data_IF_524255107764
#
_entry.id   IF_524255107764
#
_cell.length_a   1.000
_cell.length_b   1.000
_cell.length_c   1.000
_cell.angle_alpha   90.00
_cell.angle_beta   90.00
_cell.angle_gamma   90.00
#
_symmetry.space_group_name_H-M   'P 1'
#
loop_
_entity.id
_entity.type
_entity.pdbx_description
1 polymer ?
#
# COMPACT_ATOMS: atom_id res chain seq x y z
N UNK A 1 19.65 -34.64 -8.87
CA UNK A 1 19.22 -33.60 -9.79
C UNK A 1 19.31 -32.53 -10.02
N UNK A 2 19.83 -31.52 -11.54
CA UNK A 2 20.39 -30.47 -11.38
C UNK A 2 18.10 -29.90 -11.20
N UNK A 3 17.59 -30.03 -12.13
CA UNK A 3 16.13 -29.67 -12.31
C UNK A 3 15.33 -30.68 -11.04
N UNK A 4 14.33 -29.89 -10.96
CA UNK A 4 12.80 -30.50 -10.04
C UNK A 4 11.88 -29.94 -10.64
N UNK A 5 10.56 -30.47 -10.26
CA UNK A 5 9.60 -29.49 -10.99
C UNK A 5 8.53 -29.66 -10.06
N UNK A 6 7.66 -28.33 -9.70
CA UNK A 6 6.84 -28.10 -9.01
C UNK A 6 5.32 -27.80 -9.86
N UNK A 7 4.84 -28.62 -9.91
CA UNK A 7 3.00 -28.37 -10.25
C UNK A 7 2.02 -27.44 -9.46
N UNK A 8 1.68 -26.23 -9.79
CA UNK A 8 0.83 -25.63 -9.16
C UNK A 8 -0.51 -25.97 -9.54
N UNK A 9 -1.86 -25.30 -9.40
CA UNK A 9 -3.30 -25.32 -9.89
C UNK A 9 -3.38 -25.54 -10.68
N UNK A 10 -4.26 -25.25 -11.79
CA UNK A 10 -4.23 -25.43 -13.58
C UNK A 10 -3.17 -25.93 -13.95
N UNK A 11 -2.74 -26.91 -14.10
CA UNK A 11 -1.33 -27.56 -14.81
C UNK A 11 -0.23 -26.75 -15.01
N UNK A 12 0.02 -25.43 -14.59
CA UNK A 12 1.22 -24.90 -14.59
C UNK A 12 2.63 -25.59 -13.69
N UNK A 13 3.35 -26.05 -14.53
CA UNK A 13 5.01 -26.59 -14.05
C UNK A 13 5.81 -25.46 -14.07
N UNK A 14 6.49 -25.19 -13.20
CA UNK A 14 7.80 -24.43 -12.78
C UNK A 14 9.16 -25.37 -12.94
N UNK A 15 10.25 -24.80 -13.77
CA UNK A 15 11.52 -25.84 -13.69
C UNK A 15 11.94 -25.05 -11.80
N UNK A 16 12.45 -26.01 -11.28
CA UNK A 16 13.29 -25.57 -9.91
C UNK A 16 14.57 -25.72 -9.70
N UNK A 17 15.48 -24.97 -10.17
CA UNK A 17 16.97 -25.08 -10.41
C UNK A 17 18.08 -25.72 -8.70
N UNK A 18 17.74 -26.81 -8.70
CA UNK A 18 17.85 -27.67 -7.25
C UNK A 18 19.46 -27.36 -6.66
N UNK A 19 20.45 -26.94 -7.80
CA UNK A 19 21.81 -26.47 -7.49
C UNK A 19 21.75 -24.71 -6.47
N UNK A 20 20.62 -24.38 -6.80
CA UNK A 20 20.27 -23.29 -6.31
C UNK A 20 18.95 -22.95 -5.20
N UNK A 21 18.82 -24.15 -5.12
CA UNK A 21 17.70 -23.72 -4.04
C UNK A 21 18.03 -25.05 -2.81
N UNK A 22 18.48 -26.25 -3.27
CA UNK A 22 18.98 -26.84 -1.95
C UNK A 22 19.99 -26.67 -1.05
N UNK A 23 20.56 -25.85 -1.09
CA UNK A 23 21.55 -25.02 -0.46
C UNK A 23 21.38 -24.00 0.52
N UNK A 24 20.04 -23.06 0.52
CA UNK A 24 19.36 -22.30 0.65
C UNK A 24 18.27 -23.12 1.99
N UNK A 25 17.49 -24.20 1.40
CA UNK A 25 16.63 -24.95 1.99
C UNK A 25 17.44 -25.53 3.05
N UNK A 26 18.66 -26.34 2.74
CA UNK A 26 19.95 -26.97 3.60
C UNK A 26 19.72 -25.92 5.45
N UNK A 27 20.41 -24.80 4.99
CA UNK A 27 20.73 -23.88 5.29
C UNK A 27 19.27 -23.27 6.30
N UNK A 28 18.29 -23.46 5.95
CA UNK A 28 17.01 -22.95 6.43
C UNK A 28 16.17 -23.95 7.50
N UNK A 29 16.53 -25.13 7.31
CA UNK A 29 16.43 -26.56 7.73
C UNK A 29 17.36 -26.80 9.25
N UNK A 30 18.67 -26.04 8.86
CA UNK A 30 19.76 -26.21 9.98
C UNK A 30 19.29 -25.32 10.91
N UNK A 31 18.81 -24.35 10.52
CA UNK A 31 18.76 -22.98 11.33
C UNK A 31 17.25 -23.73 12.23
N UNK A 32 16.33 -23.71 11.37
CA UNK A 32 14.96 -24.27 12.40
C UNK A 32 15.32 -25.49 12.96
N UNK A 33 16.21 -27.05 12.99
CA UNK A 33 16.41 -27.68 13.81
C UNK A 33 17.39 -26.91 14.88
N UNK A 34 18.21 -26.11 14.84
CA UNK A 34 19.20 -25.09 15.54
C UNK A 34 18.08 -24.33 16.80
N UNK A 35 17.07 -23.80 16.25
CA UNK A 35 16.25 -22.59 17.02
C UNK A 35 14.95 -24.00 17.91
N UNK A 36 14.99 -25.12 17.61
CA UNK A 36 13.98 -26.21 17.88
C UNK A 36 14.65 -26.93 18.97
N UNK A 37 16.08 -27.26 18.98
CA UNK A 37 16.83 -27.25 20.00
C UNK A 37 17.51 -26.47 21.15
N UNK A 38 17.14 -25.18 20.71
CA UNK A 38 17.46 -24.24 21.79
C UNK A 38 16.56 -23.83 23.28
N UNK A 39 17.18 -23.49 24.02
CA UNK A 39 16.18 -23.39 25.46
C UNK A 39 15.57 -22.04 25.54
N UNK A 40 15.90 -21.00 24.57
CA UNK A 40 15.46 -19.90 24.43
C UNK A 40 14.60 -19.79 22.56
N UNK A 41 13.56 -19.30 22.87
CA UNK A 41 12.55 -18.84 21.07
C UNK A 41 13.37 -17.81 20.39
N UNK A 42 13.35 -18.13 19.31
CA UNK A 42 14.04 -17.38 18.33
C UNK A 42 13.27 -15.77 18.48
N UNK A 43 14.38 -14.73 18.21
CA UNK A 43 14.02 -13.39 18.22
C UNK A 43 13.24 -12.84 16.79
N UNK A 44 11.47 -12.71 17.43
CA UNK A 44 10.54 -12.54 16.42
C UNK A 44 11.28 -11.23 15.18
N UNK A 45 11.13 -11.31 14.20
CA UNK A 45 11.44 -10.53 12.62
C UNK A 45 9.71 -10.45 12.04
N UNK A 46 8.95 -9.53 12.31
CA UNK A 46 8.21 -9.15 11.41
C UNK A 46 8.72 -8.67 9.81
N UNK A 47 8.16 -9.21 9.23
CA UNK A 47 8.59 -10.03 7.61
C UNK A 47 6.79 -9.36 7.34
N UNK A 48 6.22 -8.12 6.91
CA UNK A 48 5.36 -8.20 6.48
C UNK A 48 4.51 -9.40 4.87
N UNK A 49 5.38 -9.50 4.23
CA UNK A 49 5.02 -9.99 3.23
C UNK A 49 4.77 -11.82 3.39
N UNK A 50 5.70 -12.03 4.80
CA UNK A 50 5.65 -13.37 4.87
C UNK A 50 4.75 -13.88 6.18
N UNK A 51 4.83 -12.68 7.13
CA UNK A 51 3.94 -12.77 7.87
C UNK A 51 1.82 -12.79 8.31
N UNK A 52 2.17 -12.19 7.07
CA UNK A 52 0.47 -11.77 6.54
C UNK A 52 -0.22 -13.37 6.58
N UNK A 53 0.14 -14.46 5.99
CA UNK A 53 -0.38 -15.55 6.26
C UNK A 53 0.04 -16.56 7.51
N UNK A 54 0.63 -15.95 8.49
CA UNK A 54 1.30 -16.46 9.85
C UNK A 54 0.24 -16.82 10.73
N UNK A 55 0.29 -17.98 11.58
CA UNK A 55 -0.66 -18.66 12.61
C UNK A 55 -0.19 -17.57 13.62
N UNK A 56 1.45 -17.23 13.93
CA UNK A 56 2.08 -16.59 14.91
C UNK A 56 1.96 -15.42 14.80
N UNK A 57 1.89 -14.75 13.81
CA UNK A 57 1.72 -13.27 13.66
C UNK A 57 1.65 -12.35 14.90
N UNK A 58 0.45 -12.50 15.27
CA UNK A 58 -0.25 -11.84 16.40
C UNK A 58 1.05 -11.84 17.67
N UNK A 59 1.19 -12.86 18.26
CA UNK A 59 2.02 -13.00 18.95
C UNK A 59 3.87 -12.65 18.96
N UNK A 60 4.00 -13.05 17.50
CA UNK A 60 5.18 -12.20 17.59
C UNK A 60 5.28 -10.61 17.35
N UNK A 61 3.85 -10.36 16.91
CA UNK A 61 3.93 -9.10 16.76
C UNK A 61 3.87 -7.94 18.00
N UNK A 62 2.69 -8.75 19.02
CA UNK A 62 2.96 -8.28 20.30
C UNK A 62 4.05 -8.20 20.94
N UNK A 63 5.06 -9.32 20.68
CA UNK A 63 6.81 -9.14 21.25
C UNK A 63 7.67 -7.99 20.53
N UNK A 64 7.15 -7.51 19.72
CA UNK A 64 7.60 -7.20 18.83
C UNK A 64 7.68 -5.58 19.33
N UNK A 65 6.08 -5.43 19.56
CA UNK A 65 5.53 -3.94 20.13
C UNK A 65 6.11 -3.91 21.31
N UNK A 66 6.47 -4.92 22.24
CA UNK A 66 6.71 -4.66 23.53
C UNK A 66 8.13 -4.22 23.19
N UNK A 67 9.39 -4.61 22.52
CA UNK A 67 10.40 -4.32 22.48
C UNK A 67 10.70 -3.71 21.66
N UNK A 68 9.60 -2.68 20.90
CA UNK A 68 10.04 -1.79 19.48
C UNK A 68 11.45 -2.24 18.85
N UNK A 69 10.76 -3.42 18.60
CA UNK A 69 11.71 -4.07 17.76
C UNK A 69 11.88 -3.44 16.33
N UNK A 70 13.17 -3.38 15.27
CA UNK A 70 13.68 -2.47 14.35
C UNK A 70 12.67 -3.24 13.37
N UNK A 71 12.12 -4.43 13.21
CA UNK A 71 11.64 -5.26 11.81
C UNK A 71 10.46 -4.06 11.94
N UNK A 72 9.86 -3.22 12.87
CA UNK A 72 8.32 -2.42 12.68
C UNK A 72 8.50 -1.30 11.89
N UNK A 73 9.66 -1.11 11.61
CA UNK A 73 10.34 0.26 11.23
C UNK A 73 9.76 0.41 9.54
N UNK A 74 9.43 0.71 8.63
CA UNK A 74 9.58 0.26 7.31
C UNK A 74 11.16 0.55 7.22
N UNK A 75 11.68 -0.41 5.81
CA UNK A 75 12.67 -0.32 5.00
C UNK A 75 13.70 -1.03 5.75
N UNK A 76 13.39 -1.46 7.24
CA UNK A 76 14.43 -2.59 7.73
C UNK A 76 14.09 -3.84 7.32
N UNK A 77 14.97 -4.79 6.30
CA UNK A 77 14.59 -5.60 5.81
C UNK A 77 15.76 -7.06 6.65
N UNK A 78 15.14 -7.92 6.80
CA UNK A 78 16.40 -8.87 7.64
C UNK A 78 17.74 -8.89 7.32
N UNK A 79 17.84 -8.78 5.81
CA UNK A 79 19.73 -8.65 5.71
C UNK A 79 19.78 -7.18 6.02
N UNK A 80 19.11 -5.81 5.92
CA UNK A 80 19.68 -4.84 6.29
C UNK A 80 19.96 -4.69 8.17
N UNK A 81 18.94 -5.78 9.17
CA UNK A 81 19.14 -5.92 10.29
C UNK A 81 19.76 -6.80 11.16
N UNK A 82 20.72 -7.46 10.17
CA UNK A 82 22.42 -8.19 10.52
C UNK A 82 23.28 -7.50 10.45
N UNK A 83 23.26 -6.35 9.34
CA UNK A 83 24.33 -5.08 9.42
C UNK A 83 24.13 -4.06 10.63
N UNK A 84 22.72 -4.13 10.89
CA UNK A 84 22.45 -2.83 11.80
C UNK A 84 23.34 -3.60 13.34
N UNK A 85 22.61 -4.71 13.33
CA UNK A 85 23.29 -5.58 14.28
C UNK A 85 24.66 -5.90 14.64
N UNK A 86 25.35 -5.86 13.89
CA UNK A 86 26.62 -5.89 13.93
C UNK A 86 27.38 -4.44 14.28
N UNK A 87 26.53 -3.47 13.75
CA UNK A 87 26.84 -1.81 14.15
C UNK A 87 26.67 -1.52 15.85
N UNK A 88 26.19 -2.91 16.44
CA UNK A 88 24.67 -2.63 17.39
C UNK A 88 23.58 -1.47 17.58
N UNK A 89 23.00 -1.26 16.22
CA UNK A 89 22.10 -0.38 16.29
C UNK A 89 20.66 -1.49 16.54
N UNK A 90 20.22 -1.48 17.44
CA UNK A 90 19.13 -2.34 17.76
C UNK A 90 17.99 -1.79 18.27
N UNK A 91 18.31 -0.55 18.42
CA UNK A 91 17.00 0.29 18.94
C UNK A 91 16.57 1.43 17.93
N UNK A 92 15.25 1.50 18.20
CA UNK A 92 15.29 2.75 17.81
C UNK A 92 15.69 4.03 17.90
N UNK A 93 16.14 4.07 18.97
CA UNK A 93 16.95 5.19 19.41
C UNK A 93 17.95 5.77 18.77
N UNK A 94 18.76 4.44 18.95
CA UNK A 94 19.65 3.87 18.55
C UNK A 94 20.40 4.35 16.52
N UNK A 95 19.13 4.12 15.63
CA UNK A 95 19.15 4.40 14.55
C UNK A 95 18.95 5.59 14.60
N UNK A 96 17.90 6.58 14.91
CA UNK A 96 17.99 7.47 14.89
C UNK A 96 18.37 8.59 15.30
N UNK A 97 19.95 8.21 16.29
CA UNK A 97 21.20 8.94 16.08
C UNK A 97 21.82 8.37 15.15
N UNK A 98 21.86 7.73 14.57
CA UNK A 98 23.13 7.30 13.63
C UNK A 98 23.39 8.10 12.80
N UNK A 99 24.30 8.02 11.91
CA UNK A 99 24.75 9.08 10.74
C UNK A 99 24.82 8.18 10.07
N UNK A 100 23.48 8.62 8.90
CA UNK A 100 23.27 8.09 7.23
C UNK A 100 24.58 8.13 6.51
N UNK A 101 25.59 8.57 6.50
CA UNK A 101 26.96 8.79 5.91
C UNK A 101 27.54 7.07 6.16
N UNK A 102 27.64 6.99 7.43
CA UNK A 102 28.22 5.42 8.43
C UNK A 102 27.41 4.22 7.54
N UNK A 103 26.13 4.55 7.62
CA UNK A 103 25.06 3.53 7.02
C UNK A 103 25.37 3.09 5.62
N UNK A 104 25.47 4.20 4.73
CA UNK A 104 25.05 4.19 3.26
C UNK A 104 26.48 2.97 2.91
N UNK A 105 27.47 2.96 3.13
CA UNK A 105 28.58 2.19 2.31
C UNK A 105 28.19 0.43 2.84
N UNK A 106 27.30 0.32 3.97
CA UNK A 106 26.57 -0.94 4.00
C UNK A 106 26.25 -1.78 3.01
N UNK A 107 26.11 -2.75 2.52
CA UNK A 107 25.68 -3.63 1.07
C UNK A 107 23.78 -3.82 1.95
N UNK A 108 23.25 -3.12 0.68
CA UNK A 108 21.99 -3.05 0.52
C UNK A 108 21.08 -1.65 1.26
N UNK A 109 21.91 -0.50 1.65
CA UNK A 109 21.71 0.87 2.01
C UNK A 109 21.67 1.38 0.66
N UNK A 110 23.37 2.00 0.88
CA UNK A 110 23.21 3.07 0.12
C UNK A 110 22.64 4.61 0.76
N UNK A 111 22.94 5.70 -0.16
CA UNK A 111 22.69 6.78 0.74
C UNK A 111 21.14 7.11 0.87
N UNK A 112 20.62 6.97 0.45
CA UNK A 112 18.42 6.57 0.01
C UNK A 112 18.11 6.26 1.09
N UNK A 113 18.49 5.46 1.01
CA UNK A 113 17.98 4.34 2.38
C UNK A 113 18.83 4.92 3.64
N UNK A 114 19.76 5.29 3.55
CA UNK A 114 20.35 5.06 4.77
C UNK A 114 19.54 6.52 5.55
N UNK A 115 19.33 7.44 4.71
CA UNK A 115 18.84 8.63 5.29
C UNK A 115 17.14 8.31 5.53
N UNK A 116 16.56 7.38 4.81
CA UNK A 116 15.45 6.88 5.15
C UNK A 116 15.24 6.20 6.01
N UNK A 117 16.38 5.73 6.57
CA UNK A 117 15.93 4.62 8.12
C UNK A 117 16.38 4.95 9.22
N UNK A 118 16.99 6.32 9.34
CA UNK A 118 17.40 7.21 10.32
C UNK A 118 16.31 8.45 10.10
N UNK A 119 15.19 8.88 9.37
CA UNK A 119 14.44 9.63 9.05
C UNK A 119 13.72 8.80 9.71
N UNK A 120 13.19 7.21 9.81
CA UNK A 120 12.13 6.48 10.09
C UNK A 120 12.08 6.31 11.51
N UNK A 121 13.14 6.23 11.92
CA UNK A 121 13.30 6.02 13.40
C UNK A 121 13.38 7.52 14.35
N UNK A 122 13.44 8.81 13.36
CA UNK A 122 13.54 9.50 13.70
C UNK A 122 11.90 10.41 14.26
N UNK A 123 11.59 10.07 13.03
CA UNK A 123 9.78 10.30 13.00
C UNK A 123 9.26 9.24 13.99
N UNK A 124 9.08 8.08 14.15
CA UNK A 124 9.02 7.17 15.22
C UNK A 124 9.10 7.67 16.55
N UNK A 125 10.16 8.18 16.77
CA UNK A 125 10.55 8.43 18.00
C UNK A 125 10.05 9.90 18.55
N UNK A 126 10.01 10.75 17.53
CA UNK A 126 9.33 12.05 17.72
C UNK A 126 7.63 12.44 17.51
N UNK A 127 7.08 11.13 17.16
CA UNK A 127 5.79 11.09 16.97
C UNK A 127 5.18 12.27 16.14
N UNK A 128 5.84 12.53 14.76
CA UNK A 128 5.93 13.64 13.95
C UNK A 128 6.29 13.20 12.82
N UNK A 129 5.68 14.02 11.58
CA UNK A 129 5.70 13.62 9.84
C UNK A 129 7.27 14.60 10.06
N UNK A 130 8.17 13.99 9.33
CA UNK A 130 9.36 14.76 9.34
C UNK A 130 9.36 15.41 7.34
N UNK A 131 9.39 16.31 6.61
CA UNK A 131 10.04 15.99 5.69
C UNK A 131 10.92 15.93 4.79
N UNK A 132 11.06 15.02 3.97
CA UNK A 132 11.80 15.07 3.43
C UNK A 132 12.18 16.01 2.28
N UNK A 133 13.88 16.38 2.34
CA UNK A 133 14.66 17.45 1.39
C UNK A 133 15.08 16.56 0.62
N UNK A 134 15.27 17.44 -0.95
CA UNK A 134 16.24 16.84 -1.76
C UNK A 134 16.76 18.53 -1.69
N UNK A 135 17.96 17.97 -2.36
CA UNK A 135 19.40 19.23 -2.89
C UNK A 135 18.38 20.50 -3.55
N UNK A 136 17.00 20.78 -4.00
CA UNK A 136 16.44 21.32 -4.30
C UNK A 136 14.87 22.12 -3.28
N UNK A 137 15.43 21.38 -2.38
CA UNK A 137 14.17 21.40 -0.98
C UNK A 137 13.11 20.55 -1.34
N UNK A 138 11.84 20.98 -0.80
CA UNK A 138 10.55 19.64 -0.92
C UNK A 138 10.27 19.38 -2.12
N UNK A 139 10.00 18.15 -2.47
CA UNK A 139 10.20 17.19 -3.12
C UNK A 139 9.01 17.33 -4.14
N UNK A 140 7.56 17.83 -3.93
CA UNK A 140 6.48 18.46 -4.44
C UNK A 140 6.36 19.48 -4.41
N UNK A 141 5.46 19.88 -5.72
CA UNK A 141 5.07 21.34 -5.87
C UNK A 141 3.87 21.30 -5.90
N UNK A 142 2.61 22.20 -6.18
CA UNK A 142 1.29 22.52 -6.19
C UNK A 142 0.93 21.89 -7.49
N UNK A 143 1.85 21.24 -8.72
CA UNK A 143 1.54 20.40 -9.90
C UNK A 143 1.37 19.36 -9.62
N UNK A 144 2.27 19.08 -8.66
CA UNK A 144 1.88 17.81 -8.61
C UNK A 144 0.80 17.28 -7.19
N UNK A 145 0.12 18.27 -6.42
CA UNK A 145 -1.05 17.80 -6.15
C UNK A 145 -1.92 18.84 -6.34
N UNK A 146 -2.77 19.43 -7.40
CA UNK A 146 -3.20 20.03 -8.03
C UNK A 146 -4.87 20.29 -7.05
N UNK A 147 -5.36 21.41 -6.68
CA UNK A 147 -6.11 21.44 -6.16
C UNK A 147 -7.28 22.01 -7.30
N UNK A 148 -8.07 21.88 -7.19
CA UNK A 148 -9.58 22.37 -8.39
C UNK A 148 -10.74 22.67 -7.49
N UNK A 149 -11.38 23.08 -8.22
CA UNK A 149 -13.19 23.37 -7.87
C UNK A 149 -14.05 21.62 -7.16
N UNK A 150 -13.18 20.80 -8.20
CA UNK A 150 -13.97 19.34 -8.05
C UNK A 150 -12.88 18.66 -8.39
N UNK A 151 -13.24 17.84 -7.47
CA UNK A 151 -11.77 16.49 -7.17
C UNK A 151 -12.62 15.31 -7.16
N UNK A 152 -12.02 14.11 -7.54
CA UNK A 152 -12.47 12.72 -8.08
C UNK A 152 -11.40 12.10 -6.84
N UNK A 153 -12.44 11.14 -5.81
CA UNK A 153 -11.23 10.04 -5.52
C UNK A 153 -11.92 8.50 -5.94
N UNK A 154 -10.56 7.63 -5.82
CA UNK A 154 -11.19 6.70 -7.14
C UNK A 154 -10.20 5.38 -6.27
N UNK A 155 -11.20 4.43 -6.04
CA UNK A 155 -10.38 2.77 -5.60
C UNK A 155 -11.56 1.79 -6.23
N UNK A 156 -10.53 0.93 -6.50
CA UNK A 156 -10.62 0.09 -7.71
C UNK A 156 -11.29 -1.22 -5.82
N UNK A 157 -12.26 -2.59 -6.54
CA UNK A 157 -11.76 -3.75 -6.14
C UNK A 157 -12.43 -4.59 -7.39
N UNK A 158 -11.42 -5.74 -7.36
CA UNK A 158 -11.10 -6.65 -7.91
C UNK A 158 -11.76 -8.26 -7.16
N UNK A 159 -12.18 -9.45 -7.88
CA UNK A 159 -11.62 -11.12 -7.66
C UNK A 159 -10.82 -11.35 -8.87
N UNK A 160 -9.44 -11.29 -8.40
CA UNK A 160 -8.37 -11.87 -9.34
C UNK A 160 -8.49 -12.99 -9.42
N UNK A 161 -9.18 -13.79 -8.84
CA UNK A 161 -9.40 -15.72 -9.28
C UNK A 161 -10.51 -15.62 -10.74
N UNK A 162 -11.52 -14.68 -11.08
CA UNK A 162 -12.11 -14.40 -12.53
C UNK A 162 -11.43 -12.90 -13.28
N UNK A 163 -10.66 -12.49 -12.84
CA UNK A 163 -10.09 -11.61 -13.64
C UNK A 163 -11.03 -10.48 -13.77
N UNK A 164 -11.56 -10.27 -12.66
CA UNK A 164 -12.70 -9.22 -12.72
C UNK A 164 -12.82 -7.75 -12.04
N UNK A 165 -13.39 -6.74 -12.25
CA UNK A 165 -12.83 -5.68 -11.24
C UNK A 165 -14.31 -5.08 -11.56
N UNK A 166 -14.96 -5.53 -10.13
CA UNK A 166 -16.60 -5.74 -9.80
C UNK A 166 -17.00 -4.76 -9.35
N UNK A 167 -16.20 -3.36 -8.31
CA UNK A 167 -16.36 -1.78 -8.20
C UNK A 167 -15.28 -1.01 -9.00
N UNK A 168 -15.60 -0.12 -9.44
CA UNK A 168 -15.69 0.90 -9.05
C UNK A 168 -15.76 2.51 -8.53
N UNK A 169 -15.18 2.33 -7.37
CA UNK A 169 -15.63 3.53 -6.62
C UNK A 169 -15.47 4.90 -6.69
N UNK A 170 -16.06 6.01 -6.62
CA UNK A 170 -15.54 7.54 -7.13
C UNK A 170 -16.35 8.63 -5.65
N UNK A 171 -15.58 8.85 -4.98
CA UNK A 171 -15.71 10.07 -4.22
C UNK A 171 -15.82 11.43 -5.24
N UNK A 172 -16.39 12.11 -5.07
CA UNK A 172 -17.01 13.32 -6.11
C UNK A 172 -16.88 14.40 -5.11
N UNK A 173 -15.81 15.43 -4.89
CA UNK A 173 -15.80 16.35 -3.66
C UNK A 173 -15.92 17.76 -4.38
N UNK A 174 -16.73 18.28 -4.40
CA UNK A 174 -17.40 19.93 -4.69
C UNK A 174 -16.66 20.71 -3.41
N UNK A 175 -15.63 21.73 -3.66
CA UNK A 175 -15.17 22.04 -2.79
C UNK A 175 -16.02 23.73 -2.73
N UNK A 176 -16.55 24.51 -3.69
CA UNK A 176 -17.63 25.02 -3.64
C UNK A 176 -18.68 25.07 -3.46
N UNK A 177 -19.18 23.78 -3.32
CA UNK A 177 -20.94 23.46 -2.92
C UNK A 177 -20.63 23.18 -1.53
N UNK A 178 -19.34 22.38 -1.15
CA UNK A 178 -19.10 21.80 0.14
C UNK A 178 -19.64 20.43 0.57
N UNK A 179 -20.01 19.84 -0.88
CA UNK A 179 -20.39 18.67 -1.09
C UNK A 179 -19.66 17.57 -1.42
N UNK A 180 -19.78 16.59 -0.57
CA UNK A 180 -19.36 15.18 -0.96
C UNK A 180 -20.25 13.87 -1.71
N UNK A 181 -20.06 13.67 -2.33
CA UNK A 181 -21.04 12.40 -3.10
C UNK A 181 -20.27 11.28 -3.21
N UNK A 182 -20.48 10.20 -3.20
CA UNK A 182 -19.94 8.72 -3.30
C UNK A 182 -21.23 8.40 -4.45
N UNK A 183 -20.11 7.69 -5.59
CA UNK A 183 -20.50 7.04 -6.54
C UNK A 183 -19.97 5.72 -6.24
N UNK A 184 -20.59 4.25 -6.08
CA UNK A 184 -20.34 2.91 -6.30
C UNK A 184 -21.31 2.62 -7.86
N UNK A 185 -20.05 2.21 -8.20
CA UNK A 185 -20.12 1.73 -10.03
C UNK A 185 -19.95 0.11 -10.00
N UNK A 186 -20.80 -0.42 -9.47
CA UNK A 186 -21.08 -1.98 -9.44
C UNK A 186 -21.53 -2.96 -10.33
N UNK A 187 -20.68 -3.93 -10.40
CA UNK A 187 -21.30 -5.06 -11.18
C UNK A 187 -21.74 -6.29 -10.11
N UNK A 188 -22.82 -6.23 -10.27
CA UNK A 188 -23.65 -7.21 -8.85
C UNK A 188 -23.51 -8.75 -10.16
N UNK A 189 -23.26 -8.72 -10.47
CA UNK A 189 -22.91 -10.17 -11.80
C UNK A 189 -21.48 -9.54 -12.09
N UNK A 190 -20.77 -10.82 -12.65
CA UNK A 190 -19.38 -10.81 -13.14
C UNK A 190 -20.04 -10.33 -14.35
N UNK A 191 -21.28 -10.70 -15.23
CA UNK A 191 -21.32 -10.15 -16.33
C UNK A 191 -21.84 -8.54 -17.00
N UNK A 192 -21.68 -7.99 -15.41
CA UNK A 192 -22.51 -6.25 -15.40
C UNK A 192 -20.96 -5.71 -15.41
N UNK A 193 -19.50 -6.01 -15.27
CA UNK A 193 -18.24 -5.30 -15.47
C UNK A 193 -17.89 -4.60 -16.52
N UNK A 194 -18.89 -4.61 -17.72
CA UNK A 194 -19.01 -3.52 -18.73
C UNK A 194 -19.62 -2.29 -18.50
N UNK A 195 -20.61 -3.07 -18.03
CA UNK A 195 -22.03 -1.57 -18.17
C UNK A 195 -21.17 -0.96 -16.59
N UNK A 196 -20.30 -1.45 -15.21
CA UNK A 196 -19.81 -0.22 -14.53
C UNK A 196 -18.81 0.17 -14.77
N UNK A 197 -18.29 -0.33 -15.95
CA UNK A 197 -16.69 0.50 -16.55
C UNK A 197 -17.12 1.53 -17.30
N UNK A 198 -18.57 1.18 -18.21
CA UNK A 198 -19.06 2.48 -19.02
C UNK A 198 -19.44 3.70 -18.05
N UNK A 199 -20.39 3.29 -16.89
CA UNK A 199 -20.98 4.04 -16.00
C UNK A 199 -19.86 4.84 -14.92
N UNK A 200 -18.35 4.27 -14.70
CA UNK A 200 -17.72 5.12 -14.49
C UNK A 200 -16.46 6.32 -15.69
N UNK A 201 -16.80 5.76 -16.98
CA UNK A 201 -16.50 6.43 -17.99
C UNK A 201 -17.47 7.43 -18.10
N UNK A 202 -19.19 7.37 -18.13
CA UNK A 202 -19.70 8.51 -17.91
C UNK A 202 -19.25 9.23 -16.78
N UNK A 203 -19.52 9.48 -15.92
CA UNK A 203 -19.44 9.64 -14.30
C UNK A 203 -17.96 11.11 -14.37
N UNK A 204 -17.00 10.05 -14.88
CA UNK A 204 -15.84 11.35 -15.06
C UNK A 204 -15.48 11.69 -16.13
N UNK A 205 -16.06 11.57 -17.43
CA UNK A 205 -17.03 12.42 -18.42
C UNK A 205 -17.58 13.79 -17.89
N UNK A 206 -18.10 14.17 -16.90
CA UNK A 206 -18.76 15.08 -16.35
C UNK A 206 -17.88 15.65 -15.72
N UNK A 207 -16.57 15.56 -15.16
CA UNK A 207 -15.70 16.61 -14.69
C UNK A 207 -14.40 16.01 -15.60
N UNK A 208 -14.38 16.47 -16.79
CA UNK A 208 -12.97 16.49 -17.95
C UNK A 208 -11.95 16.94 -17.35
N UNK A 209 -11.79 18.20 -16.51
CA UNK A 209 -10.72 19.26 -15.94
C UNK A 209 -10.68 18.63 -14.65
N UNK A 210 -11.01 17.52 -13.53
CA UNK A 210 -11.25 17.37 -12.42
C UNK A 210 -9.49 16.71 -12.00
N UNK A 211 -8.89 16.71 -11.16
CA UNK A 211 -8.17 15.81 -10.83
C UNK A 211 -8.31 14.71 -10.34
N UNK A 212 -7.85 13.17 -10.83
CA UNK A 212 -8.01 12.00 -9.82
C UNK A 212 -7.15 11.62 -8.99
N UNK A 213 -7.56 11.32 -7.71
CA UNK A 213 -6.65 11.11 -6.41
C UNK A 213 -6.74 9.84 -6.73
N UNK A 214 -5.58 8.85 -6.53
CA UNK A 214 -5.58 7.26 -6.27
C UNK A 214 -4.45 6.96 -5.23
N UNK A 215 -5.10 5.65 -4.44
CA UNK A 215 -3.79 5.46 -3.69
C UNK A 215 -2.94 4.82 -4.18
N UNK A 216 -2.77 4.08 -5.19
CA UNK A 216 -1.52 3.20 -5.84
C UNK A 216 -1.24 3.44 -7.71
N UNK A 217 -0.76 2.63 -8.23
CA UNK A 217 -0.51 2.84 -9.62
C UNK A 217 -1.17 1.53 -9.74
N UNK A 218 -1.74 0.72 -9.56
CA UNK A 218 -2.99 -0.20 -10.11
C UNK A 218 -4.25 0.38 -10.34
N UNK A 219 -4.73 1.35 -9.70
CA UNK A 219 -5.98 2.01 -10.44
C UNK A 219 -5.79 2.39 -11.88
N UNK A 220 -5.00 3.20 -12.42
CA UNK A 220 -4.32 3.64 -13.27
C UNK A 220 -4.28 2.53 -14.25
N UNK A 221 -3.40 1.34 -13.84
CA UNK A 221 -3.08 0.26 -14.95
C UNK A 221 -4.48 -0.55 -15.15
N UNK A 222 -5.56 -0.60 -14.03
CA UNK A 222 -6.65 -1.15 -14.65
C UNK A 222 -7.55 -0.42 -15.07
N UNK A 223 -7.55 0.88 -15.07
CA UNK A 223 -8.57 1.74 -16.35
C UNK A 223 -7.95 1.42 -17.63
N UNK A 224 -6.43 1.42 -17.81
CA UNK A 224 -5.86 0.96 -19.34
C UNK A 224 -6.46 -0.18 -19.68
N UNK A 225 -6.25 -1.33 -18.58
CA UNK A 225 -6.37 -2.69 -19.04
C UNK A 225 -7.53 -2.71 -18.95
N UNK A 226 -8.92 -2.46 -18.55
CA UNK A 226 -10.32 -2.30 -18.73
C UNK A 226 -10.86 -0.96 -20.34
N UNK A 227 -10.11 -0.61 -20.87
CA UNK A 227 -10.20 0.27 -21.63
C UNK A 227 -9.36 -0.42 -23.05
N UNK A 228 -8.78 -1.37 -23.00
CA UNK A 228 -8.17 -2.41 -24.41
C UNK A 228 -9.25 -3.33 -24.03
N UNK A 229 -9.95 -4.41 -22.70
CA UNK A 229 -10.46 -5.06 -22.57
C UNK A 229 -12.25 -4.79 -23.42
N UNK A 230 -12.58 -3.52 -22.85
CA UNK A 230 -13.66 -2.82 -23.66
C UNK A 230 -13.72 -2.53 -24.73
N UNK A 231 -12.88 -2.07 -25.42
CA UNK A 231 -12.51 -1.71 -26.58
C UNK A 231 -12.76 0.02 -26.75
N UNK A 232 -12.63 0.94 -25.43
CA UNK A 232 -12.56 2.33 -25.07
C UNK A 232 -11.30 2.42 -25.95
N UNK A 233 -11.49 3.80 -26.96
CA UNK A 233 -10.86 4.21 -27.61
C UNK A 233 -8.92 5.26 -27.21
N UNK A 234 -8.41 4.57 -26.96
CA UNK A 234 -6.98 5.50 -26.54
C UNK A 234 -7.08 6.94 -26.43
N UNK A 235 -7.82 7.64 -27.67
CA UNK A 235 -7.74 8.92 -27.56
C UNK A 235 -8.97 9.54 -25.98
N UNK A 236 -9.44 8.74 -25.46
CA UNK A 236 -10.51 8.52 -24.19
C UNK A 236 -9.81 8.80 -23.19
N UNK A 237 -9.12 7.17 -23.12
CA UNK A 237 -7.83 6.38 -22.18
C UNK A 237 -6.65 7.68 -21.70
N UNK A 238 -5.72 7.96 -22.79
CA UNK A 238 -4.72 8.56 -21.71
C UNK A 238 -4.92 9.69 -21.75
N UNK A 239 -5.74 10.64 -21.89
CA UNK A 239 -6.32 12.44 -21.39
C UNK A 239 -6.78 11.73 -19.99
N UNK A 240 -7.76 10.91 -19.83
CA UNK A 240 -8.07 10.06 -18.61
C UNK A 240 -6.90 9.94 -17.51
N UNK A 241 -6.19 9.22 -17.92
CA UNK A 241 -5.13 8.67 -17.30
C UNK A 241 -4.31 10.04 -17.05
N UNK A 242 -4.00 10.92 -17.64
CA UNK A 242 -3.18 11.98 -17.23
C UNK A 242 -3.62 13.03 -16.44
N UNK A 243 -4.43 12.76 -15.83
CA UNK A 243 -5.42 13.34 -14.72
C UNK A 243 -5.52 12.38 -13.24
N UNK A 244 -4.44 11.04 -13.35
CA UNK A 244 -4.37 10.26 -12.67
C UNK A 244 -3.18 11.06 -11.57
N UNK A 245 -3.39 11.12 -9.85
CA UNK A 245 -2.85 11.65 -9.01
C UNK A 245 -2.15 10.66 -7.96
N UNK A 246 -0.98 9.72 -7.58
CA UNK A 246 -0.86 8.75 -6.98
C UNK A 246 -0.75 9.50 -5.59
N UNK A 247 -1.29 9.30 -4.72
CA UNK A 247 -1.38 9.62 -3.24
C UNK A 247 -0.13 9.16 -2.63
N UNK A 248 0.04 7.89 -2.95
CA UNK A 248 1.18 6.89 -1.91
C UNK A 248 2.23 7.54 -2.67
N UNK A 249 2.66 7.39 -4.14
CA UNK A 249 3.89 7.94 -4.32
C UNK A 249 4.29 9.43 -3.67
N UNK A 250 3.64 10.23 -3.53
CA UNK A 250 3.69 11.65 -3.30
C UNK A 250 4.02 11.67 -1.92
N UNK A 251 3.60 10.90 -0.93
CA UNK A 251 3.62 10.60 0.44
C UNK A 251 5.43 10.42 0.57
N UNK A 252 5.10 8.82 -0.11
CA UNK A 252 6.50 8.09 0.43
C UNK A 252 7.58 9.07 -0.41
N UNK A 253 7.33 10.06 -1.00
CA UNK A 253 8.68 10.48 -1.75
C UNK A 253 9.04 12.21 -1.18
N UNK A 254 8.25 12.67 -0.06
CA UNK A 254 8.04 14.02 0.32
C UNK A 254 7.76 13.51 1.75
N UNK A 255 7.48 12.83 2.71
CA UNK A 255 7.16 12.46 3.88
C UNK A 255 7.72 11.42 4.70
N UNK A 256 8.28 11.64 5.57
CA UNK A 256 8.52 10.49 6.69
C UNK A 256 7.56 10.41 7.75
N UNK A 257 6.52 9.39 7.77
CA UNK A 257 5.57 9.22 8.74
C UNK A 257 6.30 8.52 9.75
N UNK A 258 5.58 8.70 11.46
CA UNK A 258 5.78 8.01 12.29
C UNK A 258 5.21 6.91 12.55
N UNK A 259 5.11 5.87 11.38
CA UNK A 259 4.22 4.54 11.37
C UNK A 259 4.60 3.62 10.74
N UNK A 260 4.19 1.94 11.45
CA UNK A 260 5.01 0.97 10.54
C UNK A 260 4.77 0.44 9.17
N UNK A 261 3.94 0.90 8.34
CA UNK A 261 3.69 0.95 7.24
C UNK A 261 2.91 1.91 6.02
N UNK A 262 3.72 2.40 4.88
CA UNK A 262 2.61 3.26 4.28
C UNK A 262 1.44 2.90 3.55
N UNK A 263 0.38 1.59 4.31
CA UNK A 263 -0.49 1.23 3.69
C UNK A 263 -1.62 2.06 4.04
N UNK A 264 -2.62 2.30 3.20
CA UNK A 264 -3.76 3.77 3.19
C UNK A 264 -4.57 3.68 4.45
N UNK A 265 -4.53 2.44 5.32
CA UNK A 265 -5.12 2.34 6.61
C UNK A 265 -4.08 3.13 7.76
N UNK A 266 -2.86 2.77 7.61
CA UNK A 266 -1.46 3.01 8.62
C UNK A 266 -1.48 4.85 8.81
N UNK A 267 -1.53 5.19 7.00
CA UNK A 267 -0.81 7.03 6.82
C UNK A 267 -2.89 7.31 7.26
N UNK A 268 -3.68 6.27 6.79
CA UNK A 268 -5.29 7.59 7.33
C UNK A 268 -5.39 7.43 8.64
N UNK A 269 -5.03 6.31 9.47
CA UNK A 269 -5.24 6.10 11.16
C UNK A 269 -4.43 7.42 11.94
N UNK A 270 -3.42 7.61 11.35
CA UNK A 270 -2.06 8.47 12.16
C UNK A 270 -3.24 9.86 11.83
N UNK A 271 -3.39 10.38 10.68
CA UNK A 271 -4.08 11.45 10.24
C UNK A 271 -5.13 11.39 11.05
N UNK A 272 -5.62 10.67 12.31
CA UNK A 272 -7.54 10.75 12.57
C UNK A 272 -8.14 10.34 12.11
N UNK A 273 -8.12 9.36 10.74
CA UNK A 273 -8.67 8.89 10.00
C UNK A 273 -9.25 7.12 10.27
N UNK A 274 -10.42 6.63 10.28
CA UNK A 274 -10.52 5.25 10.74
C UNK A 274 -12.07 4.78 10.08
N UNK A 275 -11.74 3.26 9.87
CA UNK A 275 -12.75 2.66 8.32
C UNK A 275 -14.13 2.51 9.69
N UNK A 276 -15.44 2.39 9.02
CA UNK A 276 -16.27 2.35 9.68
C UNK A 276 -16.70 0.79 10.24
N UNK A 277 -15.80 0.06 9.49
CA UNK A 277 -15.77 -1.48 9.84
C UNK A 277 -14.08 -1.64 9.92
N UNK A 278 -13.70 -1.95 11.28
CA UNK A 278 -12.32 -2.48 11.96
C UNK A 278 -11.35 -3.73 11.21
N UNK A 279 -12.98 -4.52 10.64
CA UNK A 279 -12.31 -5.59 10.39
C UNK A 279 -11.90 -6.01 8.62
N UNK A 280 -12.58 -5.04 8.25
CA UNK A 280 -12.70 -4.83 7.08
C UNK A 280 -11.20 -4.82 5.90
N UNK A 281 -10.83 -5.41 5.01
CA UNK A 281 -9.93 -5.09 4.19
C UNK A 281 -10.39 -5.89 2.35
N UNK A 282 -9.10 -5.14 1.83
CA UNK A 282 -9.14 -6.23 0.51
C UNK A 282 -9.16 -7.85 0.39
N UNK A 283 -8.96 -8.28 1.24
CA UNK A 283 -8.96 -10.14 1.07
C UNK A 283 -10.39 -10.23 1.74
N UNK A 284 -10.81 -9.63 2.79
CA UNK A 284 -12.16 -9.67 3.10
C UNK A 284 -13.19 -8.87 1.96
N UNK A 285 -12.81 -8.03 1.22
CA UNK A 285 -14.00 -8.06 0.35
C UNK A 285 -14.17 -8.85 -0.74
N UNK A 286 -13.11 -9.79 -1.32
CA UNK A 286 -13.34 -10.44 -2.47
C UNK A 286 -14.21 -11.59 -1.77
N UNK A 287 -13.69 -12.32 -0.28
CA UNK A 287 -15.08 -13.05 0.25
C UNK A 287 -16.48 -12.45 0.20
N UNK A 288 -16.69 -11.53 0.92
CA UNK A 288 -17.50 -10.87 0.49
C UNK A 288 -19.05 -10.85 -0.69
N UNK A 289 -17.86 -10.47 -2.35
CA UNK A 289 -18.38 -10.62 -3.45
C UNK A 289 -18.67 -12.33 -3.58
N UNK A 290 -17.79 -12.88 -3.10
CA UNK A 290 -18.11 -14.74 -3.58
C UNK A 290 -19.42 -14.87 -2.70
N UNK A 291 -19.50 -14.61 -1.78
CA UNK A 291 -20.76 -14.51 -0.44
C UNK A 291 -22.10 -14.07 -1.12
N UNK A 292 -21.83 -13.10 -1.95
CA UNK A 292 -23.00 -12.58 -2.34
C UNK A 292 -23.29 -12.71 -3.70
N UNK A 293 -22.30 -13.29 -4.24
CA UNK A 293 -22.81 -13.69 -6.01
C UNK A 293 -23.67 -15.75 -5.04
N UNK A 294 -22.66 -16.14 -4.18
CA UNK A 294 -23.22 -17.58 -3.97
C UNK A 294 -25.03 -17.31 -3.22
N UNK A 295 -25.22 -16.50 -2.42
CA UNK A 295 -26.05 -16.11 -1.39
C UNK A 295 -27.24 -15.28 -2.01
N UNK A 296 -26.78 -14.46 -2.94
CA UNK A 296 -27.72 -12.87 -2.66
C UNK A 296 -27.88 -12.42 -1.91
N UNK A 297 -27.16 -12.69 -0.46
CA UNK A 297 -27.61 -11.46 0.53
C UNK A 297 -27.01 -10.43 0.17
N UNK A 298 -27.40 -9.32 0.68
CA UNK A 298 -27.36 -7.75 -0.10
C UNK A 298 -26.44 -7.25 1.35
N UNK A 299 -26.35 -8.05 2.65
CA UNK A 299 -25.37 -7.62 3.18
C UNK A 299 -23.87 -7.63 3.31
N UNK A 300 -23.82 -8.38 2.57
CA UNK A 300 -22.36 -9.10 1.91
C UNK A 300 -21.71 -7.63 1.15
N UNK A 301 -23.05 -6.74 -0.03
CA UNK A 301 -22.33 -6.45 -0.78
C UNK A 301 -22.63 -4.69 -0.17
N UNK A 302 -23.39 -4.50 0.99
CA UNK A 302 -23.21 -3.32 1.17
C UNK A 302 -21.99 -2.90 2.37
N UNK A 303 -21.72 -4.12 2.69
CA UNK A 303 -20.55 -4.20 3.34
C UNK A 303 -18.88 -3.76 2.48
N UNK A 304 -18.93 -4.66 1.22
CA UNK A 304 -17.81 -4.07 0.10
C UNK A 304 -18.08 -2.71 -0.07
N UNK A 305 -19.42 -2.13 -0.44
CA UNK A 305 -19.39 -0.65 -0.43
C UNK A 305 -19.06 0.38 0.27
N UNK A 306 -19.52 0.37 1.39
CA UNK A 306 -18.94 0.75 2.80
C UNK A 306 -17.32 0.73 2.63
N UNK A 307 -16.87 0.01 2.81
CA UNK A 307 -15.42 -0.11 2.40
C UNK A 307 -15.03 0.11 2.18
N UNK A 308 -15.01 0.53 0.18
CA UNK A 308 -14.98 1.19 -0.92
C UNK A 308 -15.20 2.76 -0.66
N UNK A 309 -16.02 3.17 -0.20
CA UNK A 309 -16.67 4.39 0.29
C UNK A 309 -15.21 4.68 0.67
N UNK A 310 -15.17 4.06 2.55
CA UNK A 310 -14.00 4.52 3.49
C UNK A 310 -12.41 4.44 2.84
N UNK A 311 -12.38 3.71 2.13
CA UNK A 311 -10.80 3.72 0.88
C UNK A 311 -10.80 4.92 0.03
N UNK A 312 -11.90 5.52 -0.80
CA UNK A 312 -11.88 6.64 -1.15
C UNK A 312 -11.69 8.16 0.01
N UNK A 313 -12.47 8.09 0.60
CA UNK A 313 -12.87 9.30 1.80
C UNK A 313 -11.13 9.43 2.52
N UNK A 314 -10.64 8.54 2.99
CA UNK A 314 -9.27 7.86 3.38
C UNK A 314 -8.55 8.66 2.50
N UNK A 315 -8.66 7.98 1.34
CA UNK A 315 -7.40 8.95 0.03
C UNK A 315 -7.28 10.62 0.60
N UNK A 316 -9.05 10.67 0.17
CA UNK A 316 -9.23 12.34 0.31
C UNK A 316 -8.82 13.00 1.13
N UNK A 317 -8.97 11.87 2.48
CA UNK A 317 -8.12 13.26 4.14
C UNK A 317 -6.64 12.91 4.22
N UNK A 318 -6.30 12.26 2.90
CA UNK A 318 -4.95 12.08 3.37
C UNK A 318 -4.12 13.28 2.54
N UNK A 319 -4.63 13.65 1.02
CA UNK A 319 -4.50 14.38 0.05
C UNK A 319 -4.45 15.50 0.90
N UNK A 320 -5.91 16.17 1.43
CA UNK A 320 -6.00 17.57 2.16
C UNK A 320 -4.96 17.35 3.25
N UNK A 321 -4.57 16.46 4.27
CA UNK A 321 -3.38 16.63 5.05
C UNK A 321 -2.21 16.80 4.30
N UNK A 322 -1.30 16.15 3.02
CA UNK A 322 -0.39 16.37 2.29
C UNK A 322 -0.48 18.01 1.81
N UNK A 323 -1.47 18.20 1.28
CA UNK A 323 -1.41 19.72 1.09
C UNK A 323 -1.42 20.55 1.95
N UNK A 324 -1.41 20.42 3.26
CA UNK A 324 -1.53 21.51 4.37
C UNK A 324 0.03 21.31 4.88
N UNK A 325 0.43 20.24 4.76
CA UNK A 325 2.02 19.53 5.36
C UNK A 325 2.59 20.60 4.44
N UNK A 326 2.33 20.35 3.13
CA UNK A 326 3.04 21.08 1.60
C UNK A 326 3.25 22.39 2.03
N UNK A 327 2.13 22.77 2.17
CA UNK A 327 2.10 24.37 2.27
C UNK A 327 3.32 25.55 2.42
N UNK A 328 3.62 25.23 3.71
CA UNK A 328 4.92 25.69 4.20
C UNK A 328 5.66 26.07 3.41
N UNK A 329 6.04 24.74 2.57
CA UNK A 329 7.26 24.47 1.91
C UNK A 329 6.99 25.49 0.23
N UNK A 330 5.93 25.46 -0.22
CA UNK A 330 5.53 25.96 -1.77
C UNK A 330 5.69 27.53 -1.22
N UNK A 331 5.78 28.25 -0.31
CA UNK A 331 5.64 29.68 -0.02
C UNK A 331 7.32 30.42 0.61
N UNK A 332 8.26 28.49 0.59
CA UNK A 332 9.37 29.06 1.12
C UNK A 332 10.73 29.41 -0.38
#
# INVERSE_FOLDING_TARGET
>A
PQDAWLALRHGRIYAVDMERQLPKFQETLSNCLRDLAGDLPPEPFISHSRCDLCHWFSQCYQEAKATRHLSLLPGVTPARYQFLQAQRLTTVEALAQANPQHLAPMPGFGEPVAEKLVHQAQALLGDCAIPRQRTNGFPLTPTDLPCAEVELYFDIEAAPDQDLIYLHGVLVVDHRRSQEVFHALVAETPYEEQAAWNAFLELVGRYPEAPIYHFCPYEAQTVRKLGDLYGTSPTIIEPLVERFYDIHKSIVESVTLPIESYALKHIARWIGFDWRDPGANGAQSICWYNAWLETGDRAHLDAILRYNEDDCRATFRIKDWLVKFAQPFWNA
#
